data_IF_520237918020
#
_entry.id   IF_520237918020
#
_cell.length_a   1.000
_cell.length_b   1.000
_cell.length_c   1.000
_cell.angle_alpha   90.00
_cell.angle_beta   90.00
_cell.angle_gamma   90.00
#
_symmetry.space_group_name_H-M   'P 1'
#
loop_
_entity.id
_entity.type
_entity.pdbx_description
1 polymer ?
#
# COMPACT_ATOMS: atom_id res chain seq x y z
N UNK A 1 125.28 -4.20 9.96
CA UNK A 1 125.89 -5.30 9.76
C UNK A 1 125.58 -5.54 8.56
N UNK A 2 126.10 -6.32 7.80
CA UNK A 2 126.47 -6.28 6.51
C UNK A 2 125.61 -8.25 5.80
N UNK A 3 125.53 -8.40 4.81
CA UNK A 3 127.03 -8.52 3.82
C UNK A 3 126.60 -9.32 2.82
N UNK A 4 126.80 -9.13 1.50
CA UNK A 4 127.79 -10.28 0.40
C UNK A 4 126.41 -10.37 -0.45
N UNK A 5 126.58 -11.36 -1.66
CA UNK A 5 127.54 -11.03 -2.44
C UNK A 5 126.74 -11.03 -4.03
N UNK A 6 127.82 -9.55 -4.53
CA UNK A 6 128.71 -10.29 -5.12
C UNK A 6 128.28 -10.68 -6.79
N UNK A 7 128.55 -9.69 -7.84
CA UNK A 7 128.66 -9.93 -9.44
C UNK A 7 128.18 -11.09 -10.19
N UNK A 8 127.25 -10.82 -10.99
CA UNK A 8 127.53 -11.29 -12.20
C UNK A 8 127.90 -10.11 -13.50
N UNK A 9 128.83 -10.73 -13.90
CA UNK A 9 129.06 -9.68 -15.38
C UNK A 9 128.52 -9.71 -16.50
N UNK A 10 128.22 -8.77 -17.03
CA UNK A 10 128.08 -8.39 -18.12
C UNK A 10 127.69 -9.77 -19.19
N UNK A 11 126.40 -9.38 -20.85
CA UNK A 11 126.48 -9.84 -21.66
C UNK A 11 125.44 -8.49 -22.51
N UNK A 12 125.87 -7.45 -23.12
CA UNK A 12 125.22 -6.81 -24.16
C UNK A 12 124.51 -7.66 -24.77
N UNK A 13 123.14 -7.35 -25.14
CA UNK A 13 122.20 -8.75 -25.99
C UNK A 13 121.05 -7.78 -26.72
N UNK A 14 121.11 -6.60 -27.23
CA UNK A 14 119.69 -6.82 -27.90
C UNK A 14 118.45 -5.79 -26.83
N UNK A 15 118.49 -4.80 -27.19
CA UNK A 15 117.47 -3.95 -26.70
C UNK A 15 116.11 -4.68 -27.87
N UNK A 16 115.17 -5.41 -27.56
CA UNK A 16 113.97 -5.31 -28.34
C UNK A 16 113.03 -4.73 -27.74
N UNK A 17 112.29 -3.43 -28.74
CA UNK A 17 111.91 -2.94 -28.63
C UNK A 17 110.53 -4.03 -27.90
N UNK A 18 109.88 -3.95 -26.47
CA UNK A 18 108.26 -4.25 -26.59
C UNK A 18 107.44 -3.80 -27.71
N UNK A 19 107.61 -4.57 -28.81
CA UNK A 19 106.37 -4.31 -29.47
C UNK A 19 104.92 -4.59 -29.23
N UNK A 20 104.90 -3.58 -28.71
CA UNK A 20 103.08 -3.66 -28.32
C UNK A 20 102.17 -3.69 -29.87
N UNK A 21 101.71 -4.78 -30.02
CA UNK A 21 101.06 -5.36 -31.04
C UNK A 21 100.11 -4.28 -30.59
N UNK A 22 99.47 -2.92 -31.14
CA UNK A 22 98.24 -2.16 -31.14
C UNK A 22 97.78 -2.66 -32.01
N UNK A 23 96.75 -3.42 -31.76
CA UNK A 23 95.86 -3.92 -32.56
C UNK A 23 95.05 -2.55 -33.81
N UNK A 24 95.26 -2.07 -34.40
CA UNK A 24 94.86 -0.63 -35.13
C UNK A 24 92.99 -0.95 -35.49
N UNK A 25 92.22 -1.29 -34.44
CA UNK A 25 91.28 -1.31 -34.86
C UNK A 25 90.78 -0.26 -35.65
N UNK A 26 90.19 -0.46 -36.88
CA UNK A 26 89.66 0.39 -37.85
C UNK A 26 88.73 1.27 -37.35
N UNK A 27 89.11 2.41 -37.81
CA UNK A 27 88.15 3.83 -36.99
C UNK A 27 86.64 3.48 -37.89
N UNK A 28 86.58 2.88 -38.58
CA UNK A 28 85.44 2.60 -39.45
C UNK A 28 84.42 1.63 -38.12
N UNK A 29 85.17 0.66 -37.66
CA UNK A 29 84.29 -0.62 -37.19
C UNK A 29 84.02 0.03 -35.74
N UNK A 30 84.41 1.04 -35.35
CA UNK A 30 83.74 2.12 -34.06
C UNK A 30 82.72 2.52 -33.96
N UNK A 31 82.56 3.48 -35.38
CA UNK A 31 81.38 3.42 -35.61
C UNK A 31 80.25 2.88 -36.39
N UNK A 32 80.40 1.86 -37.00
CA UNK A 32 79.54 0.37 -37.15
C UNK A 32 78.93 -0.09 -35.75
N UNK A 33 79.89 -0.32 -34.71
CA UNK A 33 79.50 -0.44 -33.41
C UNK A 33 78.98 0.59 -32.68
N UNK A 34 79.33 1.44 -33.18
CA UNK A 34 78.26 2.57 -32.76
C UNK A 34 76.44 3.14 -33.46
N UNK A 35 76.40 3.00 -34.16
CA UNK A 35 75.84 2.73 -35.26
C UNK A 35 74.54 1.43 -35.18
N UNK A 36 75.35 0.27 -34.50
CA UNK A 36 74.38 -1.01 -34.63
C UNK A 36 73.82 -0.78 -33.16
N UNK A 37 74.60 -0.35 -31.90
CA UNK A 37 74.25 -0.08 -30.34
C UNK A 37 73.22 1.37 -30.75
N UNK A 38 72.99 2.13 -31.36
CA UNK A 38 72.07 3.31 -31.43
C UNK A 38 70.84 2.49 -32.02
N UNK A 39 70.94 1.79 -32.65
CA UNK A 39 69.75 1.34 -33.78
C UNK A 39 69.04 0.17 -32.75
N UNK A 40 69.92 -0.77 -32.14
CA UNK A 40 69.29 -1.77 -30.94
C UNK A 40 68.34 -0.58 -29.78
N UNK A 41 69.39 0.62 -29.49
CA UNK A 41 69.01 1.14 -28.19
C UNK A 41 67.51 1.80 -28.46
N UNK A 42 67.42 1.85 -29.78
CA UNK A 42 66.63 3.09 -30.43
C UNK A 42 65.17 1.50 -30.63
N UNK A 43 65.49 0.41 -31.13
CA UNK A 43 64.35 -0.52 -31.22
C UNK A 43 64.20 -1.11 -29.63
N UNK A 44 64.85 -1.08 -28.73
CA UNK A 44 64.31 -1.39 -27.51
C UNK A 44 64.03 -0.68 -27.06
N UNK A 45 64.04 1.15 -27.21
CA UNK A 45 63.41 1.88 -26.50
C UNK A 45 61.76 2.04 -27.54
N UNK A 46 61.82 1.79 -28.26
CA UNK A 46 60.60 1.61 -29.22
C UNK A 46 59.62 0.36 -28.55
N UNK A 47 60.17 -0.92 -28.40
CA UNK A 47 59.82 -2.34 -28.00
C UNK A 47 59.29 -1.41 -26.40
N UNK A 48 59.74 -0.74 -25.56
CA UNK A 48 59.73 -0.75 -24.11
C UNK A 48 58.67 0.28 -24.58
N UNK A 49 58.43 1.03 -25.21
CA UNK A 49 57.04 2.46 -25.37
C UNK A 49 56.19 1.86 -25.83
N UNK A 50 56.13 0.61 -26.64
CA UNK A 50 54.79 -0.15 -27.25
C UNK A 50 54.17 -1.04 -25.71
N UNK A 51 55.47 -1.84 -25.27
CA UNK A 51 55.25 -2.50 -24.02
C UNK A 51 54.70 -1.84 -22.86
N UNK A 52 55.24 -0.91 -22.75
CA UNK A 52 54.33 0.10 -21.81
C UNK A 52 53.82 1.12 -21.88
N UNK A 53 53.13 1.05 -22.81
CA UNK A 53 51.83 1.77 -23.53
C UNK A 53 50.95 0.72 -23.38
N UNK A 54 51.02 -0.90 -23.38
CA UNK A 54 50.22 -2.04 -22.88
C UNK A 54 50.07 -2.57 -21.80
N UNK A 55 50.95 -1.76 -20.70
CA UNK A 55 51.50 -2.56 -19.38
C UNK A 55 51.13 -1.08 -18.65
N UNK A 56 50.80 0.01 -19.18
CA UNK A 56 51.08 1.15 -18.10
C UNK A 56 49.84 2.26 -18.43
N UNK A 57 48.92 1.91 -19.29
CA UNK A 57 47.66 1.51 -20.63
C UNK A 57 46.94 1.13 -19.23
N UNK A 58 46.37 1.61 -18.25
CA UNK A 58 45.48 1.13 -17.84
C UNK A 58 44.54 1.28 -18.25
N UNK A 59 43.52 -0.58 -17.96
CA UNK A 59 42.67 -0.91 -19.33
C UNK A 59 41.36 0.13 -18.67
N UNK A 60 41.24 1.09 -19.45
CA UNK A 60 40.54 2.50 -19.55
C UNK A 60 38.76 1.73 -20.53
N UNK A 61 39.49 0.37 -20.84
CA UNK A 61 38.11 -0.21 -21.79
C UNK A 61 37.74 -0.54 -20.34
N UNK A 62 38.35 -2.02 -19.49
CA UNK A 62 37.77 -2.84 -18.69
C UNK A 62 37.25 -2.04 -17.51
N UNK A 63 38.45 -1.07 -17.16
CA UNK A 63 37.54 0.27 -15.95
C UNK A 63 36.36 0.64 -16.74
N UNK A 64 36.58 1.01 -17.62
CA UNK A 64 34.87 1.86 -18.38
C UNK A 64 33.64 0.62 -17.90
N UNK A 65 34.19 -0.84 -18.44
CA UNK A 65 33.31 -1.75 -18.30
C UNK A 65 32.71 -2.40 -17.38
N UNK A 66 33.72 -2.11 -15.90
CA UNK A 66 32.94 -2.13 -14.70
C UNK A 66 32.72 -1.21 -14.11
N UNK A 67 32.74 -0.18 -14.23
CA UNK A 67 31.99 0.91 -13.69
C UNK A 67 30.56 1.14 -14.57
N UNK A 68 30.90 0.44 -15.80
CA UNK A 68 29.17 0.53 -16.64
C UNK A 68 28.74 -0.53 -15.70
N UNK A 69 28.80 -1.67 -15.16
CA UNK A 69 28.34 -2.71 -15.08
C UNK A 69 27.96 -2.19 -13.37
N UNK A 70 28.59 -2.16 -12.87
CA UNK A 70 28.27 -1.28 -10.91
C UNK A 70 27.25 -0.43 -11.52
N UNK A 71 27.01 0.61 -12.45
CA UNK A 71 26.16 1.10 -12.74
C UNK A 71 24.30 0.86 -13.21
N UNK A 72 24.40 -0.18 -14.15
CA UNK A 72 23.93 -1.33 -14.41
C UNK A 72 23.27 -1.92 -13.15
N UNK A 73 24.09 -2.54 -12.12
CA UNK A 73 23.18 -3.22 -10.87
C UNK A 73 22.91 -2.28 -10.14
N UNK A 74 23.68 -0.94 -10.16
CA UNK A 74 23.26 -0.05 -8.86
C UNK A 74 22.02 0.06 -9.39
N UNK A 75 21.76 0.61 -10.37
CA UNK A 75 20.07 1.08 -11.45
C UNK A 75 19.08 0.22 -10.85
N UNK A 76 19.57 -1.11 -11.17
CA UNK A 76 18.80 -2.75 -11.05
C UNK A 76 18.12 -2.66 -9.29
N UNK A 77 19.24 -2.37 -8.75
CA UNK A 77 19.14 -2.21 -7.14
C UNK A 77 18.22 -1.72 -6.98
N UNK A 78 18.41 -0.51 -6.96
CA UNK A 78 17.85 0.83 -7.22
C UNK A 78 16.06 0.65 -7.90
N UNK A 79 15.74 0.09 -8.46
CA UNK A 79 14.40 -0.44 -9.30
C UNK A 79 13.73 -1.35 -8.40
N UNK A 80 14.69 -2.57 -8.09
CA UNK A 80 14.10 -3.47 -7.17
C UNK A 80 13.63 -2.85 -5.78
N UNK A 81 14.59 -1.95 -5.22
CA UNK A 81 14.23 -1.30 -3.94
C UNK A 81 12.79 -0.47 -3.89
N UNK A 82 12.61 0.27 -4.74
CA UNK A 82 11.42 0.88 -5.66
C UNK A 82 10.00 0.15 -5.01
N UNK A 83 10.20 -0.76 -6.29
CA UNK A 83 9.35 -2.16 -6.21
C UNK A 83 8.18 -2.66 -4.79
N UNK A 84 9.98 -2.75 -4.05
CA UNK A 84 9.80 -3.44 -3.10
C UNK A 84 9.24 -2.55 -1.98
N UNK A 85 9.65 -1.79 -2.39
CA UNK A 85 9.08 0.07 -1.11
C UNK A 85 7.76 0.29 -1.56
N UNK A 86 7.23 0.37 -2.75
CA UNK A 86 5.58 0.49 -3.20
C UNK A 86 4.70 -0.66 -2.97
N UNK A 87 5.09 -1.74 -3.55
CA UNK A 87 5.17 -3.35 -2.37
C UNK A 87 4.73 -2.94 -1.07
N UNK A 88 5.57 -2.85 0.06
CA UNK A 88 5.51 -2.49 1.07
C UNK A 88 4.45 -1.38 1.68
N UNK A 89 4.70 -0.18 1.01
CA UNK A 89 3.20 1.04 1.41
C UNK A 89 2.09 0.72 0.75
N UNK A 90 1.66 -0.31 -0.30
CA UNK A 90 0.61 -0.86 -0.37
C UNK A 90 0.05 -1.41 1.09
N UNK A 91 0.81 -2.36 1.01
CA UNK A 91 0.32 -3.60 2.25
C UNK A 91 0.22 -2.68 3.43
N UNK A 92 0.83 -2.01 4.08
CA UNK A 92 0.82 -1.23 4.71
C UNK A 92 -0.44 -0.07 4.71
N UNK A 93 -0.77 0.34 4.20
CA UNK A 93 -2.04 0.96 3.25
C UNK A 93 -3.00 -0.01 3.98
N UNK A 94 -3.28 -1.40 2.75
CA UNK A 94 -4.16 -2.17 3.28
C UNK A 94 -4.42 -2.32 4.76
N UNK A 95 -3.72 -2.39 5.01
CA UNK A 95 -3.43 -3.56 7.10
C UNK A 95 -4.35 -1.99 7.62
N UNK A 96 -4.03 -0.90 7.01
CA UNK A 96 -4.11 0.45 8.01
C UNK A 96 -5.73 0.61 7.38
N UNK A 97 -6.46 0.34 6.47
CA UNK A 97 -8.12 0.16 5.84
C UNK A 97 -8.42 -0.79 6.71
N UNK A 98 -8.04 -2.26 6.68
CA UNK A 98 -8.99 -3.41 6.98
C UNK A 98 -8.98 -2.72 8.80
N UNK A 99 -7.76 -2.31 9.36
CA UNK A 99 -7.75 -2.09 10.85
C UNK A 99 -8.91 -0.91 11.44
N UNK A 100 -8.87 0.35 10.39
CA UNK A 100 -9.81 1.19 10.40
C UNK A 100 -11.40 0.42 10.17
N UNK A 101 -11.92 -0.39 9.45
CA UNK A 101 -12.82 -0.72 8.83
C UNK A 101 -13.15 -1.63 9.78
N UNK A 102 -12.23 -2.40 10.50
CA UNK A 102 -12.55 -3.16 11.90
C UNK A 102 -13.17 -2.39 12.97
N UNK A 103 -12.72 -1.41 13.49
CA UNK A 103 -12.62 -0.58 14.38
C UNK A 103 -14.18 0.15 14.11
N UNK A 104 -14.37 1.12 12.91
CA UNK A 104 -15.54 0.97 12.19
C UNK A 104 -16.76 0.11 12.42
N UNK A 105 -16.69 -0.76 11.51
CA UNK A 105 -17.22 -2.03 12.23
C UNK A 105 -18.02 -2.35 13.45
N UNK A 106 -16.37 -2.24 14.68
CA UNK A 106 -17.03 -2.68 16.01
C UNK A 106 -17.76 -1.64 16.78
N UNK A 107 -17.52 -0.42 16.39
CA UNK A 107 -18.39 0.74 16.89
C UNK A 107 -19.98 0.02 16.01
N UNK A 108 -20.17 0.22 14.42
CA UNK A 108 -21.58 -0.02 14.43
C UNK A 108 -22.56 -1.16 14.59
N UNK A 109 -21.72 -2.18 14.98
CA UNK A 109 -21.98 -3.59 15.59
C UNK A 109 -22.34 -2.97 17.13
N UNK A 110 -21.74 -1.90 18.19
CA UNK A 110 -22.12 -1.67 19.58
C UNK A 110 -23.35 -0.52 19.86
N UNK A 111 -23.19 0.34 18.35
CA UNK A 111 -24.69 0.87 17.99
C UNK A 111 -25.69 0.52 17.71
N UNK A 112 -25.75 -0.34 17.35
CA UNK A 112 -27.15 -1.44 16.91
C UNK A 112 -27.38 -2.29 18.25
N UNK A 113 -26.58 -2.52 18.62
CA UNK A 113 -26.49 -3.57 19.75
C UNK A 113 -27.09 -2.38 20.81
N UNK A 114 -26.69 -0.94 21.16
CA UNK A 114 -27.08 -0.13 22.06
C UNK A 114 -28.70 0.03 21.67
N UNK A 115 -29.13 0.36 20.52
CA UNK A 115 -30.62 0.63 19.50
C UNK A 115 -31.18 -0.61 20.22
N UNK A 116 -31.07 -1.90 19.93
CA UNK A 116 -31.45 -3.41 19.89
C UNK A 116 -32.13 -3.10 21.35
N UNK A 117 -30.77 -2.98 22.63
CA UNK A 117 -31.27 -3.05 24.13
C UNK A 117 -32.57 -1.80 24.03
N UNK A 118 -32.20 -0.41 23.58
CA UNK A 118 -33.31 0.65 23.80
C UNK A 118 -34.26 -0.09 23.63
N UNK A 119 -34.46 -0.43 22.40
CA UNK A 119 -36.08 -1.05 21.88
C UNK A 119 -36.30 -2.22 22.69
N UNK A 120 -35.75 -2.91 23.02
CA UNK A 120 -36.46 -3.91 24.18
C UNK A 120 -36.81 -3.64 25.36
N UNK A 121 -36.29 -2.45 25.69
CA UNK A 121 -36.38 -1.67 27.23
C UNK A 121 -37.83 -1.08 26.64
N UNK A 122 -37.86 -0.23 25.69
CA UNK A 122 -39.14 0.48 25.50
C UNK A 122 -40.63 -0.44 25.31
N UNK A 123 -39.83 -1.70 24.88
CA UNK A 123 -40.93 -2.95 24.85
C UNK A 123 -41.79 -3.54 25.66
N UNK A 124 -40.66 -4.12 26.70
CA UNK A 124 -40.68 -4.26 28.17
C UNK A 124 -41.36 -2.64 28.67
N UNK A 125 -41.04 -1.52 28.66
CA UNK A 125 -41.59 -0.74 29.15
C UNK A 125 -43.02 -0.45 29.05
N UNK A 126 -43.54 -0.92 27.65
CA UNK A 126 -44.95 -0.62 27.39
C UNK A 126 -46.08 -2.03 27.73
N UNK A 127 -45.00 -3.03 27.82
CA UNK A 127 -45.57 -4.34 28.10
C UNK A 127 -46.22 -4.01 29.79
N UNK A 128 -45.41 -3.16 30.76
CA UNK A 128 -45.66 -3.59 31.64
C UNK A 128 -46.43 -2.08 31.81
N UNK A 129 -46.44 -1.42 31.22
CA UNK A 129 -47.61 -0.34 31.51
C UNK A 129 -49.27 -0.50 30.95
N UNK A 130 -49.62 -1.27 30.51
CA UNK A 130 -50.81 -2.29 30.24
C UNK A 130 -50.82 -3.00 31.37
N UNK A 131 -51.66 -3.11 31.81
CA UNK A 131 -52.39 -3.09 32.84
C UNK A 131 -52.95 -5.32 32.54
N UNK A 132 -52.10 -5.82 33.18
CA UNK A 132 -52.63 -7.15 33.12
C UNK A 132 -53.78 -7.90 32.90
N UNK A 133 -54.48 -6.75 33.10
CA UNK A 133 -56.23 -7.49 33.11
C UNK A 133 -56.95 -7.57 31.93
N UNK A 134 -56.58 -7.03 30.98
CA UNK A 134 -57.20 -7.71 29.26
C UNK A 134 -56.17 -8.90 28.38
N UNK A 135 -55.98 -9.79 28.96
CA UNK A 135 -55.46 -11.37 27.84
C UNK A 135 -56.87 -11.98 28.31
N UNK A 136 -57.44 -10.98 26.75
CA UNK A 136 -58.80 -11.79 26.14
C UNK A 136 -59.55 -10.95 25.25
N UNK A 137 -58.90 -11.43 23.94
CA UNK A 137 -59.18 -10.62 22.52
C UNK A 137 -59.45 -9.04 22.73
N UNK A 138 -58.46 -8.64 22.29
CA UNK A 138 -58.29 -7.42 22.70
C UNK A 138 -58.36 -7.10 21.24
N UNK A 139 -59.50 -6.30 20.52
CA UNK A 139 -59.75 -5.74 19.47
C UNK A 139 -59.05 -4.17 19.67
N UNK A 140 -58.30 -3.57 19.25
CA UNK A 140 -57.75 -2.44 19.15
C UNK A 140 -57.81 -1.30 18.33
N UNK A 141 -58.19 0.03 17.86
CA UNK A 141 -58.23 0.71 16.65
C UNK A 141 -57.17 1.53 16.64
N UNK A 142 -56.51 0.93 15.43
CA UNK A 142 -55.16 1.10 15.34
C UNK A 142 -55.17 2.33 14.57
N UNK A 143 -55.85 2.47 13.51
CA UNK A 143 -56.08 4.05 12.82
C UNK A 143 -57.07 4.51 12.38
N UNK A 144 -58.20 5.63 12.86
CA UNK A 144 -59.09 6.25 12.66
C UNK A 144 -58.63 7.58 11.46
N UNK A 145 -59.11 7.72 10.49
CA UNK A 145 -59.07 9.07 9.25
C UNK A 145 -60.49 9.59 8.99
N UNK A 146 -60.64 10.54 8.85
CA UNK A 146 -62.05 11.30 8.62
C UNK A 146 -61.56 12.28 7.71
N UNK A 147 -61.98 12.01 6.25
CA UNK A 147 -61.67 12.91 5.37
C UNK A 147 -63.16 13.37 4.73
N UNK A 148 -63.30 14.78 4.47
CA UNK A 148 -64.29 15.46 3.75
C UNK A 148 -64.40 14.97 2.29
N UNK A 149 -65.48 14.42 1.90
CA UNK A 149 -65.68 14.04 0.88
C UNK A 149 -66.50 15.15 -0.64
N UNK A 150 -66.32 14.33 -1.79
CA UNK A 150 -66.60 15.40 -2.55
C UNK A 150 -67.81 16.77 -2.42
N UNK A 151 -68.71 16.18 -2.19
CA UNK A 151 -70.19 17.57 -1.72
C UNK A 151 -69.96 17.84 0.03
N UNK A 152 -69.81 18.93 -0.42
CA UNK A 152 -70.28 19.50 1.07
C UNK A 152 -71.33 19.54 2.03
N UNK A 153 -70.71 18.65 3.40
CA UNK A 153 -71.44 17.92 4.03
C UNK A 153 -70.98 16.36 4.38
N UNK A 154 -70.69 15.61 3.17
CA UNK A 154 -70.15 14.01 3.19
C UNK A 154 -68.72 14.11 4.07
N UNK A 155 -69.27 13.03 4.75
CA UNK A 155 -67.15 12.95 5.51
C UNK A 155 -67.38 11.33 4.80
N UNK A 156 -65.96 10.77 4.75
CA UNK A 156 -65.88 9.23 4.28
C UNK A 156 -64.64 8.92 5.95
N UNK A 157 -65.14 8.11 6.50
CA UNK A 157 -64.26 7.19 7.82
C UNK A 157 -63.67 6.70 7.15
N UNK A 158 -62.58 5.58 7.51
CA UNK A 158 -61.59 4.78 7.57
C UNK A 158 -61.33 4.64 8.37
N UNK A 159 -61.59 3.56 9.19
CA UNK A 159 -60.82 2.67 10.30
C UNK A 159 -60.35 1.56 9.98
N UNK A 160 -59.24 0.81 10.49
CA UNK A 160 -58.31 0.16 10.91
C UNK A 160 -58.24 -0.35 11.95
N UNK A 161 -58.62 -1.74 12.66
CA UNK A 161 -58.99 -2.53 13.54
C UNK A 161 -58.37 -3.57 13.46
N UNK A 162 -56.78 -3.73 14.73
CA UNK A 162 -56.26 -4.90 14.76
C UNK A 162 -56.91 -6.03 15.60
N UNK A 163 -57.51 -7.19 15.81
CA UNK A 163 -57.66 -8.35 16.88
C UNK A 163 -55.90 -8.73 16.92
N UNK A 164 -56.08 -8.76 18.45
CA UNK A 164 -55.10 -9.31 19.09
C UNK A 164 -55.48 -10.65 19.41
N UNK A 165 -55.51 -11.95 18.75
CA UNK A 165 -55.20 -12.81 18.95
C UNK A 165 -55.20 -14.09 17.97
N UNK A 166 -55.91 -15.05 17.92
CA UNK A 166 -55.52 -16.41 17.14
C UNK A 166 -56.41 -15.96 16.04
N UNK A 167 -56.43 -16.38 14.69
CA UNK A 167 -57.56 -16.11 13.59
C UNK A 167 -58.38 -16.65 13.24
N UNK A 168 -58.21 -17.97 14.05
CA UNK A 168 -59.62 -19.39 14.45
C UNK A 168 -60.99 -18.66 14.67
N UNK A 169 -60.76 -17.20 15.07
CA UNK A 169 -62.16 -17.02 15.80
C UNK A 169 -63.18 -15.87 15.06
N UNK A 170 -64.25 -16.26 13.91
CA UNK A 170 -64.91 -15.28 13.68
C UNK A 170 -65.60 -13.87 14.51
N UNK A 171 -64.78 -12.71 14.40
CA UNK A 171 -64.91 -11.82 15.00
C UNK A 171 -66.43 -11.41 14.69
N UNK A 172 -67.21 -11.03 15.53
CA UNK A 172 -68.60 -10.39 15.69
C UNK A 172 -68.77 -8.97 16.26
N UNK A 173 -68.28 -7.99 15.67
CA UNK A 173 -68.22 -6.73 17.09
C UNK A 173 -69.60 -5.58 15.84
N UNK A 174 -69.91 -4.96 16.91
CA UNK A 174 -71.13 -3.80 16.39
C UNK A 174 -70.20 -2.77 16.91
N UNK A 175 -69.91 -1.71 15.29
CA UNK A 175 -69.49 -0.20 15.48
C UNK A 175 -70.54 1.04 15.72
N UNK A 176 -69.92 1.42 16.97
CA UNK A 176 -70.90 2.67 17.01
C UNK A 176 -70.28 4.09 17.24
N UNK A 177 -70.64 4.76 16.38
CA UNK A 177 -69.67 6.01 15.91
C UNK A 177 -70.51 7.38 16.95
N UNK A 178 -69.85 8.04 17.61
CA UNK A 178 -70.50 9.28 18.67
C UNK A 178 -69.97 10.28 18.19
N UNK A 179 -70.76 10.95 17.30
CA UNK A 179 -70.06 12.28 17.28
C UNK A 179 -70.68 13.47 17.73
N UNK A 180 -69.74 14.37 18.40
CA UNK A 180 -70.13 15.21 19.41
C UNK A 180 -70.18 16.26 18.33
N UNK A 181 -70.82 17.45 17.76
CA UNK A 181 -70.80 18.34 17.12
C UNK A 181 -71.80 19.75 17.65
N UNK A 182 -71.01 20.94 17.63
CA UNK A 182 -71.37 21.97 18.14
C UNK A 182 -72.30 23.22 16.89
N UNK A 183 -73.55 22.95 16.42
CA UNK A 183 -74.08 23.54 15.48
C UNK A 183 -75.17 24.70 16.14
N UNK A 184 -74.64 26.47 15.43
CA UNK A 184 -74.88 27.38 16.08
C UNK A 184 -75.28 27.48 17.63
N UNK A 185 -74.05 27.12 18.35
CA UNK A 185 -74.01 27.42 19.77
C UNK A 185 -75.00 26.31 20.82
N UNK A 186 -75.50 25.37 19.92
CA UNK A 186 -76.33 24.17 20.72
C UNK A 186 -75.35 22.89 20.60
N UNK A 187 -75.41 21.85 21.64
CA UNK A 187 -74.45 21.29 21.13
C UNK A 187 -75.27 20.03 21.13
N UNK A 188 -74.81 19.30 19.82
CA UNK A 188 -75.63 17.67 19.71
C UNK A 188 -75.17 17.05 19.23
N UNK A 189 -75.13 15.95 19.82
CA UNK A 189 -74.73 14.05 19.67
C UNK A 189 -75.40 13.27 18.80
N UNK A 190 -74.80 12.99 17.71
CA UNK A 190 -75.33 12.51 16.33
C UNK A 190 -74.68 10.66 16.64
N UNK A 191 -75.20 9.93 16.94
CA UNK A 191 -75.15 8.09 17.08
C UNK A 191 -75.07 7.76 15.46
N UNK A 192 -74.39 7.00 15.38
CA UNK A 192 -74.00 6.66 14.11
C UNK A 192 -73.65 4.80 13.89
N UNK A 193 -74.38 4.18 13.10
CA UNK A 193 -75.79 4.01 12.56
C UNK A 193 -77.00 4.35 14.21
N UNK A 194 -78.02 5.22 13.31
CA UNK A 194 -79.01 5.26 13.87
C UNK A 194 -79.26 3.81 14.87
N UNK A 195 -79.77 3.75 15.79
CA UNK A 195 -80.98 1.90 16.72
C UNK A 195 -81.73 1.77 15.87
N UNK A 196 -82.09 2.36 14.78
CA UNK A 196 -83.01 1.65 14.15
C UNK A 196 -82.44 1.14 12.76
N UNK A 197 -81.21 1.13 12.48
CA UNK A 197 -80.68 0.07 11.45
C UNK A 197 -79.40 -0.95 11.65
N UNK A 198 -79.40 -0.67 12.97
CA UNK A 198 -78.41 -2.05 13.81
C UNK A 198 -78.78 -3.08 13.12
N UNK A 199 -79.71 -3.55 12.44
CA UNK A 199 -80.12 -4.98 11.95
C UNK A 199 -79.42 -5.90 10.54
N UNK A 200 -78.77 -4.49 9.79
CA UNK A 200 -77.97 -4.45 8.74
C UNK A 200 -76.36 -4.12 8.27
N UNK A 201 -76.07 -3.46 9.67
CA UNK A 201 -74.12 -3.32 9.02
C UNK A 201 -73.45 -4.91 10.28
N UNK A 202 -74.09 -5.91 9.47
CA UNK A 202 -73.01 -6.94 9.95
C UNK A 202 -71.78 -7.05 9.74
N UNK A 203 -71.08 -6.83 9.86
CA UNK A 203 -69.23 -6.82 9.61
C UNK A 203 -68.28 -8.40 10.23
#
# INVERSE_FOLDING_TARGET
MPTLFKRFRQRFGISAPKMTVKTHVAWYWRWLGMLVFLSLALAVAAWMYDAGRRFAGFDRGELQNDLARIRDSMARLEAEAARLRSIANASESRLKIEQTAQVQLAAQVKVLEDENNRLKEDLAFFENLVPSERRGEKVSIHRFKVERDVLPGEYRYRLLVLQGGRLDREFHGSLQLVVEMQQEGRDATIIIPDSADAGNAAF
#
